data_IF_174861368773
#
_entry.id   IF_174861368773
#
_cell.length_a   1.000
_cell.length_b   1.000
_cell.length_c   1.000
_cell.angle_alpha   90.00
_cell.angle_beta   90.00
_cell.angle_gamma   90.00
#
_symmetry.space_group_name_H-M   'P 1'
#
loop_
_entity.id
_entity.type
_entity.pdbx_description
1 polymer ?
#
# COMPACT_ATOMS: atom_id res chain seq x y z
N UNK A 1 -15.09 -4.95 -20.52
CA UNK A 1 -15.32 -3.97 -19.69
C UNK A 1 -13.93 -2.98 -19.52
N UNK A 2 -13.77 -1.69 -19.22
CA UNK A 2 -12.86 -1.05 -19.43
C UNK A 2 -11.90 -1.49 -18.06
N UNK A 3 -9.99 -1.60 -17.88
CA UNK A 3 -10.13 -1.98 -16.81
C UNK A 3 -8.49 -1.16 -16.64
N UNK A 4 -7.71 -0.81 -15.97
CA UNK A 4 -6.40 -0.05 -15.46
C UNK A 4 -5.52 -1.27 -15.25
N UNK A 5 -4.60 -1.46 -16.28
CA UNK A 5 -3.17 -2.53 -16.57
C UNK A 5 -2.16 -1.60 -16.16
N UNK A 6 -1.13 -1.47 -15.14
CA UNK A 6 -0.31 -1.31 -14.72
C UNK A 6 1.12 -2.30 -14.57
N UNK A 7 2.02 -2.30 -15.42
CA UNK A 7 3.56 -2.78 -14.74
C UNK A 7 4.69 -2.24 -13.94
N UNK A 8 4.67 -2.24 -12.95
CA UNK A 8 4.88 -1.87 -12.18
C UNK A 8 6.19 -2.99 -11.14
N UNK A 9 7.25 -2.41 -11.03
CA UNK A 9 8.52 -2.29 -10.46
C UNK A 9 9.09 -1.98 -9.30
N UNK A 10 10.26 -2.48 -9.06
CA UNK A 10 10.80 -2.13 -7.12
C UNK A 10 12.20 -1.59 -7.70
N UNK A 11 13.00 -1.13 -6.69
CA UNK A 11 12.43 -0.67 -5.69
C UNK A 11 11.57 0.24 -5.08
N UNK A 12 10.13 0.00 -4.61
CA UNK A 12 9.39 1.05 -4.10
C UNK A 12 8.65 0.73 -3.11
N UNK A 13 8.64 1.32 -1.63
CA UNK A 13 8.07 0.91 0.03
C UNK A 13 7.71 2.32 0.49
N UNK A 14 6.50 2.22 0.64
CA UNK A 14 5.92 3.83 1.21
C UNK A 14 5.01 3.58 2.80
N UNK A 15 4.89 3.49 3.46
CA UNK A 15 4.04 4.02 4.42
C UNK A 15 2.53 3.45 4.73
N UNK A 16 1.84 4.26 3.59
CA UNK A 16 0.21 4.48 3.17
C UNK A 16 -0.32 3.27 2.89
N UNK A 17 -1.24 3.05 3.32
CA UNK A 17 -2.17 1.81 2.94
C UNK A 17 -3.77 2.42 2.57
N UNK A 18 -3.45 2.11 1.20
CA UNK A 18 -4.70 2.55 0.22
C UNK A 18 -6.04 1.70 0.61
N UNK A 19 -6.85 2.03 0.13
CA UNK A 19 -8.30 1.76 0.47
C UNK A 19 -8.95 1.93 -0.54
N UNK A 20 -9.35 1.00 -1.85
CA UNK A 20 -9.95 1.13 -2.98
C UNK A 20 -11.14 0.54 -2.54
N UNK A 21 -12.63 0.58 -3.30
CA UNK A 21 -13.87 -0.18 -3.36
C UNK A 21 -13.90 -0.97 -4.40
N UNK A 22 -13.04 -1.14 -5.17
CA UNK A 22 -13.24 -2.30 -5.89
C UNK A 22 -12.36 -3.11 -5.62
N UNK A 23 -11.96 -4.82 -5.91
CA UNK A 23 -11.07 -5.10 -5.84
C UNK A 23 -9.55 -5.09 -6.37
N UNK A 24 -8.54 -5.63 -6.49
CA UNK A 24 -7.33 -4.83 -6.95
C UNK A 24 -6.49 -6.83 -7.29
N UNK A 25 -6.19 -7.25 -8.33
CA UNK A 25 -5.72 -8.03 -8.67
C UNK A 25 -4.44 -7.74 -9.31
N UNK A 26 -3.06 -8.98 -8.58
CA UNK A 26 -2.15 -9.22 -8.79
C UNK A 26 -1.37 -10.01 -9.34
N UNK A 27 -0.09 -10.12 -10.16
CA UNK A 27 0.46 -10.66 -10.63
C UNK A 27 2.04 -10.56 -10.62
N UNK A 28 2.66 -11.86 -9.69
CA UNK A 28 4.04 -10.87 -9.93
C UNK A 28 4.96 -11.96 -11.42
N UNK A 29 5.26 -11.08 -12.13
CA UNK A 29 5.83 -11.71 -13.33
C UNK A 29 7.48 -11.76 -13.36
N UNK A 30 8.23 -11.57 -12.33
CA UNK A 30 9.79 -11.03 -11.90
C UNK A 30 9.63 -11.38 -10.51
N UNK A 31 10.70 -11.90 -9.38
CA UNK A 31 10.46 -11.39 -8.20
C UNK A 31 9.61 -11.80 -7.43
N UNK A 32 9.38 -11.93 -6.00
CA UNK A 32 8.34 -11.50 -5.10
C UNK A 32 8.01 -10.10 -4.22
N UNK A 33 6.95 -9.77 -4.36
CA UNK A 33 6.60 -8.51 -3.78
C UNK A 33 5.80 -8.73 -2.65
N UNK A 34 6.12 -8.21 -1.60
CA UNK A 34 5.05 -7.91 0.02
C UNK A 34 3.78 -7.03 -0.18
N UNK A 35 2.83 -7.62 -0.18
CA UNK A 35 1.86 -6.71 0.17
C UNK A 35 1.21 -6.87 1.98
N UNK A 36 0.94 -5.98 2.58
CA UNK A 36 0.53 -5.42 3.66
C UNK A 36 -0.71 -4.95 3.48
N UNK A 37 -1.36 -5.96 5.03
CA UNK A 37 -2.88 -5.90 4.34
C UNK A 37 -3.04 -5.31 5.83
N UNK A 38 -4.54 -4.78 5.92
CA UNK A 38 -5.16 -4.87 7.36
C UNK A 38 -6.72 -5.44 7.28
N UNK A 39 -6.56 -7.13 7.59
CA UNK A 39 -8.11 -7.88 7.61
C UNK A 39 -8.42 -8.03 9.06
N UNK A 40 -9.44 -7.30 8.88
CA UNK A 40 -10.50 -7.57 10.83
C UNK A 40 -9.43 -6.85 11.17
N UNK A 41 -8.99 -5.88 10.91
CA UNK A 41 -8.59 -4.80 11.91
C UNK A 41 -6.81 -5.86 12.55
N UNK A 42 -6.53 -6.68 11.53
CA UNK A 42 -5.25 -7.65 12.02
C UNK A 42 -4.32 -7.45 10.77
N UNK A 43 -3.46 -6.59 11.34
CA UNK A 43 -1.72 -6.72 10.03
C UNK A 43 -1.45 -7.80 9.71
N UNK A 44 -1.63 -7.58 8.45
CA UNK A 44 -1.00 -9.28 7.94
C UNK A 44 0.41 -8.96 6.62
N UNK A 45 1.49 -9.66 6.71
CA UNK A 45 1.82 -9.42 5.54
C UNK A 45 1.99 -10.90 4.16
N UNK A 46 1.34 -10.64 3.25
CA UNK A 46 1.08 -11.43 2.05
C UNK A 46 2.25 -11.08 0.90
N UNK A 47 3.49 -12.29 1.09
CA UNK A 47 4.34 -12.89 -0.08
C UNK A 47 3.80 -13.06 -1.34
N UNK A 48 3.56 -12.36 -2.37
CA UNK A 48 3.30 -12.54 -3.60
C UNK A 48 4.31 -13.11 -4.52
N UNK A 49 4.76 -14.60 -4.29
CA UNK A 49 6.13 -14.83 -5.19
C UNK A 49 6.16 -14.82 -6.70
N UNK A 50 6.92 -14.82 -7.08
CA UNK A 50 7.66 -14.90 -8.88
C UNK A 50 6.44 -16.30 -9.53
N UNK A 51 5.22 -15.55 -10.18
CA UNK A 51 4.62 -16.90 -10.64
C UNK A 51 3.36 -16.57 -10.18
N UNK A 52 2.55 -16.20 -8.53
CA UNK A 52 1.58 -16.19 -7.97
C UNK A 52 0.90 -15.10 -8.38
N UNK A 53 -0.64 -15.30 -8.81
CA UNK A 53 -1.65 -14.74 -8.63
C UNK A 53 -2.52 -14.17 -7.21
N UNK A 54 -2.46 -13.17 -7.17
CA UNK A 54 -3.14 -13.00 -5.94
C UNK A 54 -4.67 -11.80 -6.08
N UNK A 55 -5.62 -12.02 -5.59
CA UNK A 55 -7.24 -11.28 -5.93
C UNK A 55 -7.11 -10.34 -4.21
N UNK A 56 -7.21 -9.38 -4.03
CA UNK A 56 -7.54 -8.43 -3.15
C UNK A 56 -8.70 -7.81 -3.28
N UNK A 57 -9.70 -8.65 -1.66
CA UNK A 57 -10.73 -7.92 -1.64
C UNK A 57 -10.92 -6.21 -1.86
N UNK A 58 -12.46 -5.81 -2.31
CA UNK A 58 -12.69 -4.54 -1.94
C UNK A 58 -12.52 -3.93 -0.57
N UNK A 59 -12.28 -2.61 -0.01
CA UNK A 59 -11.83 -1.95 0.81
C UNK A 59 -11.18 -2.50 1.74
N UNK A 60 -10.35 -3.51 1.58
CA UNK A 60 -9.10 -3.46 2.00
C UNK A 60 -7.98 -2.77 2.09
N UNK A 61 -7.40 -2.36 3.44
CA UNK A 61 -6.17 -1.31 3.51
C UNK A 61 -4.89 -1.97 3.21
N UNK A 62 -4.30 -1.83 1.82
CA UNK A 62 -3.23 -2.36 1.68
C UNK A 62 -2.02 -1.68 1.33
N UNK A 63 -0.87 -2.39 1.62
CA UNK A 63 0.44 -1.15 1.10
C UNK A 63 1.65 -2.28 0.80
N UNK A 64 1.47 -1.89 -1.01
CA UNK A 64 1.92 -2.81 -1.84
C UNK A 64 3.95 -2.70 -1.46
N UNK A 65 4.47 -3.44 -1.15
CA UNK A 65 6.26 -3.13 -1.12
C UNK A 65 6.77 -4.16 -2.32
N UNK A 66 7.37 -3.30 -3.08
CA UNK A 66 7.98 -4.14 -3.90
C UNK A 66 9.82 -3.99 -3.85
N UNK A 67 10.60 -4.89 -4.22
CA UNK A 67 11.92 -5.08 -4.00
C UNK A 67 12.12 -4.59 -5.65
N UNK A 68 13.84 -4.68 -5.37
CA UNK A 68 14.61 -4.13 -6.50
C UNK A 68 14.81 -5.70 -7.36
N UNK A 69 14.28 -4.90 -8.89
CA UNK A 69 14.95 -6.11 -10.37
C UNK A 69 14.03 -7.05 -10.35
N UNK A 70 12.41 -6.67 -9.26
CA UNK A 70 10.86 -7.23 -9.51
C UNK A 70 10.09 -6.53 -10.55
N UNK A 71 9.06 -7.05 -10.95
CA UNK A 71 8.35 -7.03 -11.97
C UNK A 71 6.86 -7.60 -12.26
N UNK A 72 5.84 -6.71 -11.36
CA UNK A 72 4.78 -7.25 -11.33
C UNK A 72 4.06 -6.58 -12.40
N UNK A 73 2.29 -7.11 -12.17
CA UNK A 73 1.31 -6.56 -13.32
C UNK A 73 -0.08 -6.17 -12.03
N UNK A 74 -1.00 -4.90 -12.35
CA UNK A 74 -1.65 -5.04 -11.18
C UNK A 74 -3.00 -4.98 -12.36
N UNK A 75 -3.88 -5.06 -12.04
CA UNK A 75 -5.18 -5.12 -12.28
C UNK A 75 -6.31 -4.40 -11.83
N UNK A 76 -6.49 -3.09 -12.45
CA UNK A 76 -7.81 -2.09 -11.50
C UNK A 76 -9.31 -2.52 -12.50
N UNK A 77 -10.36 -1.70 -11.48
CA UNK A 77 -11.38 -1.68 -12.09
C UNK A 77 -11.63 -0.33 -12.34
N UNK A 78 -11.91 0.05 -13.43
CA UNK A 78 -12.35 1.10 -13.67
C UNK A 78 -13.39 1.87 -12.35
N UNK A 79 -13.19 2.69 -11.38
CA UNK A 79 -14.14 3.57 -10.21
C UNK A 79 -15.30 3.73 -11.34
N UNK A 80 -16.32 2.92 -10.24
CA UNK A 80 -17.38 3.35 -10.10
C UNK A 80 -17.57 5.19 -9.75
N UNK A 81 -18.70 5.66 -10.52
CA UNK A 81 -18.47 7.44 -10.32
C UNK A 81 -18.51 7.86 -8.76
N UNK A 82 -19.42 7.31 -7.74
CA UNK A 82 -19.80 7.63 -6.61
C UNK A 82 -18.61 7.06 -5.77
N UNK A 83 -17.72 6.03 -6.37
CA UNK A 83 -16.45 5.84 -5.26
C UNK A 83 -15.19 6.78 -4.91
N UNK A 84 -14.99 6.51 -3.82
CA UNK A 84 -14.49 7.16 -2.94
C UNK A 84 -13.05 6.36 -2.12
N UNK A 85 -11.98 6.28 -3.39
CA UNK A 85 -10.28 6.05 -2.56
C UNK A 85 -9.96 6.84 -1.15
N UNK A 86 -9.22 6.13 -0.47
CA UNK A 86 -8.57 6.69 0.61
C UNK A 86 -7.12 6.22 1.06
N UNK A 87 -6.53 6.82 1.48
CA UNK A 87 -5.02 6.50 1.64
C UNK A 87 -4.91 6.93 3.19
N UNK A 88 -4.50 6.12 4.12
CA UNK A 88 -4.47 5.88 5.32
C UNK A 88 -2.87 5.64 5.78
N UNK A 89 -2.47 6.02 6.99
CA UNK A 89 -1.18 5.89 7.70
C UNK A 89 -1.61 5.35 9.09
N UNK A 90 -1.07 4.83 10.03
CA UNK A 90 -1.04 4.20 10.85
C UNK A 90 0.52 4.36 12.02
N UNK A 91 -0.27 4.41 13.24
CA UNK A 91 0.98 4.57 14.49
C UNK A 91 1.73 3.37 14.28
N UNK A 92 3.34 3.35 13.99
CA UNK A 92 3.89 2.69 14.21
C UNK A 92 4.48 2.10 15.70
N UNK A 93 4.07 3.33 16.77
CA UNK A 93 4.07 2.72 18.04
C UNK A 93 3.54 2.06 19.24
N UNK A 94 1.94 2.15 18.61
CA UNK A 94 0.53 2.20 19.23
C UNK A 94 0.44 0.86 18.57
N UNK A 95 -0.01 -0.30 19.59
CA UNK A 95 -1.09 -1.64 19.32
C UNK A 95 -2.42 -0.69 19.06
N UNK A 96 -2.89 -2.10 17.69
CA UNK A 96 -4.59 -2.24 17.83
C UNK A 96 -4.34 -1.30 16.71
N UNK A 97 -3.59 -0.26 15.92
CA UNK A 97 -3.54 0.01 14.36
C UNK A 97 -4.50 1.39 14.20
N UNK A 98 -3.85 2.49 15.30
CA UNK A 98 -4.37 3.47 15.56
C UNK A 98 -3.92 4.46 14.16
N UNK A 99 -5.52 4.74 13.71
CA UNK A 99 -5.26 5.72 12.42
C UNK A 99 -4.33 7.53 12.89
N UNK A 100 -3.34 7.79 12.16
CA UNK A 100 -2.82 8.94 12.22
C UNK A 100 -3.64 9.66 11.47
N UNK A 101 -3.91 9.58 10.25
CA UNK A 101 -4.46 10.65 9.04
C UNK A 101 -4.97 9.64 8.23
N UNK A 102 -6.25 10.27 7.47
CA UNK A 102 -6.68 9.36 6.51
C UNK A 102 -7.38 10.83 5.38
N UNK A 103 -7.15 10.72 4.40
CA UNK A 103 -7.16 11.53 3.02
C UNK A 103 -8.24 10.75 2.22
N UNK A 104 -9.47 11.39 2.00
CA UNK A 104 -10.02 10.89 1.07
C UNK A 104 -10.15 11.42 -0.70
N UNK A 105 -10.19 10.56 -1.63
CA UNK A 105 -10.75 11.87 -2.61
C UNK A 105 -11.19 10.63 -3.71
N UNK A 106 -11.83 11.30 -5.00
CA UNK A 106 -12.24 10.66 -6.55
C UNK A 106 -10.67 10.43 -7.04
N UNK A 107 -10.69 8.67 -7.44
CA UNK A 107 -9.48 8.88 -8.21
C UNK A 107 -9.85 8.97 -9.63
N UNK A 108 -9.05 10.17 -10.34
CA UNK A 108 -9.51 10.26 -11.58
C UNK A 108 -7.89 9.62 -12.68
N UNK A 109 -6.60 10.11 -11.54
CA UNK A 109 -5.40 9.58 -11.79
C UNK A 109 -4.53 9.20 -10.33
N UNK A 110 -4.65 8.10 -10.44
CA UNK A 110 -4.42 7.24 -9.29
C UNK A 110 -2.90 7.64 -8.94
N UNK A 111 -1.65 7.89 -9.96
CA UNK A 111 -0.56 7.88 -9.62
C UNK A 111 -0.06 9.17 -9.40
N UNK A 112 -1.15 10.27 -9.63
CA UNK A 112 -0.57 11.94 -9.40
C UNK A 112 -1.36 11.50 -8.18
N UNK A 113 -2.48 11.53 -8.00
CA UNK A 113 -3.10 12.03 -6.78
C UNK A 113 -2.81 11.51 -5.30
N UNK A 114 -2.02 9.97 -5.28
CA UNK A 114 -1.26 8.92 -4.98
C UNK A 114 -0.30 9.67 -4.32
N UNK A 115 0.54 10.17 -5.44
CA UNK A 115 1.64 10.96 -4.80
C UNK A 115 1.94 12.27 -4.05
N UNK A 116 0.63 13.37 -4.32
CA UNK A 116 0.35 14.52 -3.90
C UNK A 116 -0.48 14.12 -2.73
N UNK A 117 -0.77 12.86 -2.23
CA UNK A 117 -1.10 12.85 -1.07
C UNK A 117 -0.07 12.43 0.16
N UNK A 118 0.48 11.44 -0.03
CA UNK A 118 2.39 11.28 -0.08
C UNK A 118 2.73 12.37 0.85
N UNK A 119 3.18 13.28 -0.09
CA UNK A 119 4.06 14.46 -0.04
C UNK A 119 2.94 15.29 0.88
N UNK A 120 2.01 15.39 0.62
CA UNK A 120 0.99 16.57 2.10
C UNK A 120 0.98 15.96 3.17
N UNK A 121 1.33 14.58 2.99
CA UNK A 121 1.27 13.96 4.63
C UNK A 121 2.66 14.11 4.92
N UNK A 122 4.00 13.95 4.20
CA UNK A 122 5.14 14.07 4.60
C UNK A 122 5.72 15.49 5.21
N UNK A 123 5.16 16.82 4.54
CA UNK A 123 5.38 17.66 4.56
C UNK A 123 4.79 18.52 5.93
N UNK A 124 3.62 17.54 6.53
CA UNK A 124 2.54 18.01 7.48
C UNK A 124 2.83 17.12 9.24
N UNK A 125 4.10 17.91 9.51
CA UNK A 125 4.20 16.82 11.03
C UNK A 125 2.67 16.95 11.98
N UNK A 126 1.51 18.07 11.72
CA UNK A 126 -0.08 17.81 12.52
C UNK A 126 -0.33 16.58 11.98
N UNK A 127 -0.10 16.25 10.79
CA UNK A 127 -1.11 15.45 10.41
C UNK A 127 -0.45 13.74 10.33
N UNK A 128 1.26 14.41 10.76
CA UNK A 128 2.32 12.99 11.11
C UNK A 128 2.08 12.56 12.56
N UNK A 129 1.66 13.47 13.47
CA UNK A 129 1.60 13.19 15.02
C UNK A 129 -0.38 12.31 14.78
N UNK A 130 0.77 11.14 15.85
CA UNK A 130 -0.17 10.78 16.52
C UNK A 130 -1.07 10.73 17.68
N UNK A 131 -2.12 11.04 17.52
CA UNK A 131 -2.75 11.59 18.82
C UNK A 131 -3.38 11.02 20.16
N UNK A 132 -2.99 9.90 19.97
CA UNK A 132 -2.80 8.85 21.54
C UNK A 132 -1.71 9.05 21.88
N UNK A 133 -0.25 8.86 21.14
CA UNK A 133 0.95 8.71 21.81
C UNK A 133 1.56 9.93 21.92
N UNK A 134 1.62 10.47 20.74
CA UNK A 134 2.50 12.16 20.10
C UNK A 134 3.36 11.65 19.29
N UNK A 135 3.86 10.26 18.93
CA UNK A 135 5.17 10.19 18.09
C UNK A 135 4.58 10.58 16.43
N UNK A 136 5.60 11.03 15.95
CA UNK A 136 5.54 10.95 14.84
C UNK A 136 5.42 9.81 13.65
N UNK A 137 4.45 9.22 12.91
CA UNK A 137 4.47 8.35 11.89
C UNK A 137 5.42 8.89 10.52
N UNK A 138 6.42 7.80 10.50
CA UNK A 138 7.26 7.56 9.70
C UNK A 138 6.10 7.75 8.51
N UNK A 139 6.77 8.76 7.50
CA UNK A 139 6.69 9.31 5.96
C UNK A 139 7.28 7.96 5.25
N UNK A 140 8.01 7.46 4.99
CA UNK A 140 9.30 6.13 4.33
C UNK A 140 9.50 5.22 5.70
N UNK A 141 9.21 3.87 5.26
CA UNK A 141 9.63 2.82 6.04
C UNK A 141 11.03 3.39 6.64
N UNK A 142 11.39 2.93 8.15
CA UNK A 142 13.00 2.90 7.69
C UNK A 142 13.75 1.49 7.60
N UNK A 143 14.50 2.20 6.97
CA UNK A 143 15.99 1.29 6.30
C UNK A 143 16.02 0.12 6.92
N UNK A 144 15.86 -0.95 5.97
CA UNK A 144 16.56 -2.16 6.59
C UNK A 144 14.84 -2.84 7.42
N UNK A 145 14.00 -1.96 7.56
CA UNK A 145 12.86 -2.10 8.39
C UNK A 145 11.49 -3.97 7.62
N UNK A 146 11.93 -3.87 6.53
CA UNK A 146 11.52 -4.65 5.79
C UNK A 146 12.22 -5.64 4.91
N UNK A 147 11.81 -7.26 5.92
CA UNK A 147 12.94 -8.20 5.13
C UNK A 147 12.43 -8.80 3.36
N UNK A 148 13.37 -8.91 2.75
CA UNK A 148 13.10 -9.10 1.27
C UNK A 148 13.02 -10.61 1.25
N UNK A 149 11.71 -11.03 0.63
CA UNK A 149 11.67 -12.50 0.73
C UNK A 149 12.04 -13.23 -0.82
N UNK A 150 12.96 -12.20 -1.66
CA UNK A 150 14.01 -12.67 -2.74
C UNK A 150 15.12 -12.83 -1.94
N UNK A 151 15.85 -12.44 -1.23
CA UNK A 151 17.01 -12.56 -0.28
C UNK A 151 16.93 -14.10 0.82
N UNK A 152 16.02 -14.78 0.88
CA UNK A 152 15.66 -15.93 1.90
C UNK A 152 16.18 -16.72 0.47
N UNK A 153 16.81 -17.38 0.45
CA UNK A 153 17.65 -18.67 -0.58
C UNK A 153 16.35 -19.60 -0.84
N UNK A 154 16.34 -20.16 -1.65
CA UNK A 154 15.49 -21.36 -2.24
C UNK A 154 16.34 -22.18 -1.47
N UNK A 155 15.36 -23.08 -0.45
CA UNK A 155 15.93 -24.51 0.32
C UNK A 155 15.67 -25.29 -1.02
#
# INVERSE_FOLDING_TARGET
MPHTTQIVGGPNARTDYHINQTPEWFYQHRGAMLLKVVDDGVFRDIVIRQGDMFLLPPNTPHNPVRFANTVGIVLEQRRPAESIDRMRWYCGSCDGGVVVHEAAFHCTDLGTQIKRAVEDFKQDDEKRRCKQCGELANWAPPPGSIPDPNLVAAS
#
